data_IF_986857915358
#
_entry.id   IF_986857915358
#
_cell.length_a   1.000
_cell.length_b   1.000
_cell.length_c   1.000
_cell.angle_alpha   90.00
_cell.angle_beta   90.00
_cell.angle_gamma   90.00
#
_symmetry.space_group_name_H-M   'P 1'
#
loop_
_entity.id
_entity.type
_entity.pdbx_description
1 polymer ?
#
# COMPACT_ATOMS: atom_id res chain seq x y z
N UNK A 1 2.44 7.84 -6.99
CA UNK A 1 4.10 7.75 -7.00
C UNK A 1 4.91 8.79 -7.11
N UNK A 2 5.82 8.67 -6.12
CA UNK A 2 7.01 10.03 -6.13
C UNK A 2 8.30 9.49 -6.08
N UNK A 3 8.88 9.96 -7.25
CA UNK A 3 10.49 9.10 -7.46
C UNK A 3 11.26 10.10 -6.47
N UNK A 4 11.14 11.20 -6.78
CA UNK A 4 12.10 12.34 -5.96
C UNK A 4 12.46 12.10 -4.40
N UNK A 5 11.30 11.39 -3.79
CA UNK A 5 11.03 11.09 -2.13
C UNK A 5 10.82 9.23 -2.37
N UNK A 6 11.13 8.97 -3.14
CA UNK A 6 11.07 7.35 -3.21
C UNK A 6 9.91 6.63 -2.26
N UNK A 7 8.89 7.39 -2.60
CA UNK A 7 7.57 7.01 -2.03
C UNK A 7 6.54 6.74 -3.16
N UNK A 8 5.39 6.03 -1.96
CA UNK A 8 3.96 5.87 -2.99
C UNK A 8 3.00 5.42 -2.00
N UNK A 9 1.65 6.21 -2.44
CA UNK A 9 0.97 6.50 -1.84
C UNK A 9 -0.53 6.04 -2.88
N UNK A 10 -1.19 4.26 -1.79
CA UNK A 10 -2.57 4.06 -1.84
C UNK A 10 -3.72 5.07 -1.27
N UNK A 11 -4.25 5.43 -2.36
CA UNK A 11 -5.41 6.26 -1.86
C UNK A 11 -6.49 5.54 -0.92
N UNK A 12 -6.89 4.27 -1.61
CA UNK A 12 -8.25 3.54 -1.25
C UNK A 12 -7.99 3.55 0.30
N UNK A 13 -6.74 3.09 0.63
CA UNK A 13 -6.54 2.94 2.16
C UNK A 13 -5.67 3.66 2.92
N UNK A 14 -5.21 5.08 2.27
CA UNK A 14 -4.27 5.50 2.60
C UNK A 14 -2.92 5.46 3.26
N UNK A 15 -2.69 4.48 2.68
CA UNK A 15 -1.19 3.45 2.84
C UNK A 15 -0.17 4.35 2.31
N UNK A 16 1.00 4.43 2.72
CA UNK A 16 2.35 5.54 2.46
C UNK A 16 3.41 4.44 2.36
N UNK A 17 4.12 4.21 1.63
CA UNK A 17 5.37 2.98 1.46
C UNK A 17 6.44 4.31 1.07
N UNK A 18 7.79 4.30 1.62
CA UNK A 18 8.89 4.52 1.14
C UNK A 18 9.79 4.16 0.55
N UNK A 19 9.05 3.03 -0.14
CA UNK A 19 10.23 2.09 -1.34
C UNK A 19 9.59 1.53 -2.43
N UNK A 20 9.14 3.17 -3.21
CA UNK A 20 9.08 2.72 -4.19
C UNK A 20 9.72 2.17 -5.67
N UNK A 21 10.89 2.17 -5.67
CA UNK A 21 12.09 1.09 -6.22
C UNK A 21 11.76 -0.36 -6.03
N UNK A 22 11.60 -0.57 -4.46
CA UNK A 22 10.84 -1.87 -4.32
C UNK A 22 10.15 -2.52 -4.94
N UNK A 23 9.04 -1.72 -5.21
CA UNK A 23 7.65 -1.77 -5.30
C UNK A 23 7.48 -1.91 -6.93
N UNK A 24 8.53 -0.90 -7.55
CA UNK A 24 8.53 -1.21 -8.90
C UNK A 24 8.92 -2.48 -9.42
N UNK A 25 9.70 -3.16 -8.67
CA UNK A 25 10.94 -4.34 -8.62
C UNK A 25 10.17 -5.45 -8.48
N UNK A 26 8.19 -5.11 -8.22
CA UNK A 26 7.27 -6.36 -8.03
C UNK A 26 7.46 -7.09 -6.43
N UNK A 27 7.90 -5.91 -5.63
CA UNK A 27 7.69 -5.92 -4.21
C UNK A 27 6.48 -5.74 -3.42
N UNK A 28 5.37 -6.44 -3.84
CA UNK A 28 4.06 -5.85 -3.40
C UNK A 28 3.20 -6.17 -2.17
N UNK A 29 4.00 -7.08 -1.52
CA UNK A 29 3.76 -7.48 -0.30
C UNK A 29 3.11 -6.64 0.67
N UNK A 30 3.52 -5.67 1.28
CA UNK A 30 2.70 -4.53 2.23
C UNK A 30 1.77 -4.13 1.57
N UNK A 31 1.37 -3.54 0.11
CA UNK A 31 0.21 -2.76 -0.30
C UNK A 31 -0.49 -4.28 -0.57
N UNK A 32 -0.44 -5.96 -0.53
CA UNK A 32 -1.88 -6.91 -0.74
C UNK A 32 -1.75 -6.81 0.75
N UNK A 33 -0.92 -6.77 1.72
CA UNK A 33 -1.25 -6.95 3.48
C UNK A 33 -2.24 -6.07 3.75
N UNK A 34 -1.85 -4.80 3.31
CA UNK A 34 -2.36 -3.27 3.68
C UNK A 34 -3.63 -3.44 3.06
N UNK A 35 -4.07 -3.78 1.79
CA UNK A 35 -5.44 -4.06 1.12
C UNK A 35 -6.51 -5.00 1.89
N UNK A 36 -5.57 -6.01 2.40
CA UNK A 36 -6.21 -7.63 2.93
C UNK A 36 -6.66 -6.65 4.78
N UNK A 37 -5.77 -6.02 5.39
CA UNK A 37 -6.58 -5.56 6.46
C UNK A 37 -7.45 -4.44 6.76
N UNK A 38 -7.38 -3.76 5.45
CA UNK A 38 -8.42 -3.22 5.33
C UNK A 38 -9.66 -3.54 4.99
N UNK A 39 -9.75 -4.87 3.79
CA UNK A 39 -10.96 -5.24 3.74
C UNK A 39 -11.75 -6.23 4.54
N UNK A 40 -10.77 -7.00 5.79
CA UNK A 40 -11.09 -7.62 6.70
C UNK A 40 -11.86 -6.47 8.09
N UNK A 41 -11.13 -5.31 8.17
CA UNK A 41 -11.30 -4.26 8.94
C UNK A 41 -13.22 -3.95 8.33
N UNK A 42 -13.34 -3.35 7.53
CA UNK A 42 -14.53 -3.10 6.68
C UNK A 42 -15.61 -4.26 6.55
N UNK A 43 -15.24 -5.47 6.91
CA UNK A 43 -16.31 -7.12 6.71
C UNK A 43 -16.60 -6.98 8.28
N UNK A 44 -16.01 -6.68 9.54
CA UNK A 44 -16.21 -6.67 10.85
C UNK A 44 -17.13 -5.47 11.23
N UNK A 45 -17.42 -4.25 10.24
CA UNK A 45 -18.11 -2.89 10.55
C UNK A 45 -19.42 -3.31 9.84
N UNK A 46 -19.66 -3.93 9.44
CA UNK A 46 -21.04 -4.51 8.72
C UNK A 46 -21.58 -5.79 9.24
#
# INVERSE_FOLDING_TARGET
YNFAENRVTDHRIKLTLHKLDAVLNGELGDFTEGLEGEERRRALEL
#
